data_IF_684783617305
#
_entry.id   IF_684783617305
#
_cell.length_a   1.000
_cell.length_b   1.000
_cell.length_c   1.000
_cell.angle_alpha   90.00
_cell.angle_beta   90.00
_cell.angle_gamma   90.00
#
_symmetry.space_group_name_H-M   'P 1'
#
loop_
_entity.id
_entity.type
_entity.pdbx_description
1 polymer ?
#
# COMPACT_ATOMS: atom_id res chain seq x y z
N UNK A 1 -10.31 11.39 17.41
CA UNK A 1 -11.98 10.48 18.47
C UNK A 1 -13.09 10.89 17.81
N UNK A 2 -13.69 9.88 16.63
CA UNK A 2 -14.86 10.10 16.09
C UNK A 2 -16.28 9.90 17.19
N UNK A 3 -16.47 11.37 17.55
CA UNK A 3 -17.79 11.11 18.24
C UNK A 3 -19.26 10.33 18.22
N UNK A 4 -19.46 10.04 16.86
CA UNK A 4 -20.08 9.62 16.21
C UNK A 4 -20.03 8.10 16.00
N UNK A 5 -19.11 7.88 16.22
CA UNK A 5 -18.53 6.67 15.78
C UNK A 5 -18.53 5.69 16.80
N UNK A 6 -17.79 6.52 18.12
CA UNK A 6 -17.28 6.03 19.51
C UNK A 6 -18.40 7.02 20.09
N UNK A 7 -19.28 6.44 20.99
CA UNK A 7 -20.25 7.77 21.39
C UNK A 7 -19.85 7.52 22.84
N UNK A 8 -19.16 6.37 23.33
CA UNK A 8 -18.65 6.16 24.43
C UNK A 8 -17.50 6.85 24.76
N UNK A 9 -16.62 6.74 23.49
CA UNK A 9 -15.00 7.44 23.53
C UNK A 9 -14.23 5.96 24.24
N UNK A 10 -14.95 5.09 24.17
CA UNK A 10 -14.29 3.67 23.91
C UNK A 10 -14.08 2.96 22.33
N UNK A 11 -13.16 1.80 22.21
CA UNK A 11 -12.97 0.96 21.25
C UNK A 11 -12.60 1.77 19.53
N UNK A 12 -11.97 2.92 20.02
CA UNK A 12 -11.06 3.75 18.79
C UNK A 12 -9.69 2.86 18.64
N UNK A 13 -9.52 3.46 17.14
CA UNK A 13 -7.91 2.76 17.01
C UNK A 13 -6.61 3.20 17.95
N UNK A 14 -6.27 2.12 18.22
CA UNK A 14 -5.35 2.35 19.17
C UNK A 14 -5.73 2.06 21.08
N UNK A 15 -7.22 1.88 21.30
CA UNK A 15 -7.60 1.69 22.54
C UNK A 15 -7.90 0.39 22.70
N UNK A 16 -7.86 -0.58 22.06
CA UNK A 16 -8.48 -1.70 22.30
C UNK A 16 -6.99 -2.44 22.86
N UNK A 17 -7.78 -3.38 24.19
CA UNK A 17 -6.41 -4.44 24.49
C UNK A 17 -5.35 -5.44 23.66
N UNK A 18 -4.25 -5.60 24.24
CA UNK A 18 -3.28 -6.63 24.00
C UNK A 18 -4.12 -7.83 23.08
N UNK A 19 -5.89 -8.25 23.24
CA UNK A 19 -6.20 -9.37 22.67
C UNK A 19 -6.07 -9.25 21.44
N UNK A 20 -6.09 -8.34 20.69
CA UNK A 20 -6.34 -8.11 19.13
C UNK A 20 -5.44 -7.06 18.37
N UNK A 21 -4.60 -7.91 17.50
CA UNK A 21 -3.68 -6.76 16.78
C UNK A 21 -4.49 -5.69 16.18
N UNK A 22 -3.87 -4.33 15.63
CA UNK A 22 -4.58 -2.83 15.43
C UNK A 22 -5.26 -3.23 14.42
N UNK A 23 -4.43 -4.06 13.15
CA UNK A 23 -4.96 -4.46 11.86
C UNK A 23 -6.21 -5.59 12.03
N UNK A 24 -6.29 -6.17 12.95
CA UNK A 24 -7.59 -7.06 13.18
C UNK A 24 -8.34 -6.22 13.12
N UNK A 25 -8.47 -5.65 13.95
CA UNK A 25 -9.00 -4.25 14.98
C UNK A 25 -9.39 -3.15 13.57
N UNK A 26 -8.77 -2.66 13.07
CA UNK A 26 -9.44 -1.92 11.82
C UNK A 26 -9.83 -3.21 10.91
N UNK A 27 -9.80 -4.38 9.79
CA UNK A 27 -10.24 -4.97 10.11
C UNK A 27 -12.17 -5.02 10.34
N UNK A 28 -11.83 -5.47 11.57
CA UNK A 28 -13.46 -5.53 12.12
C UNK A 28 -14.30 -4.29 12.13
N UNK A 29 -13.54 -2.52 12.61
CA UNK A 29 -14.58 -1.98 12.00
C UNK A 29 -14.84 -1.56 10.83
N UNK A 30 -14.01 -1.46 9.83
CA UNK A 30 -14.63 -1.17 8.70
C UNK A 30 -15.62 -2.71 7.96
N UNK A 31 -15.33 -3.94 8.37
CA UNK A 31 -16.41 -4.61 8.07
C UNK A 31 -17.51 -4.71 9.39
N UNK A 32 -17.79 -3.87 10.35
CA UNK A 32 -18.91 -3.57 11.02
C UNK A 32 -20.32 -3.86 10.07
N UNK A 33 -21.34 -4.04 10.52
CA UNK A 33 -22.53 -4.77 9.96
C UNK A 33 -23.30 -3.44 9.21
N UNK A 34 -23.38 -2.49 10.20
CA UNK A 34 -23.50 -1.16 9.15
C UNK A 34 -23.31 -0.82 8.39
N UNK A 35 -21.92 -0.54 8.11
CA UNK A 35 -20.91 -0.55 7.28
C UNK A 35 -21.15 1.20 7.98
N UNK A 36 -21.11 1.24 8.92
CA UNK A 36 -21.29 3.02 8.95
C UNK A 36 -19.29 3.70 8.84
N UNK A 37 -18.57 2.86 9.22
CA UNK A 37 -17.25 2.95 9.31
C UNK A 37 -16.64 3.26 7.80
N UNK A 38 -17.30 2.48 7.04
CA UNK A 38 -16.90 2.41 5.38
C UNK A 38 -17.48 3.44 5.01
N UNK A 39 -18.56 4.49 4.81
CA UNK A 39 -18.92 5.52 4.08
C UNK A 39 -18.72 6.94 5.20
N UNK A 40 -17.73 6.98 6.26
CA UNK A 40 -17.46 7.60 7.04
C UNK A 40 -16.47 8.51 6.05
N UNK A 41 -16.61 9.51 5.66
CA UNK A 41 -15.51 10.55 4.87
C UNK A 41 -14.36 10.83 5.24
N UNK A 42 -14.32 10.44 6.54
CA UNK A 42 -12.51 11.01 7.25
C UNK A 42 -12.31 9.26 7.81
N UNK A 43 -12.75 8.69 8.12
CA UNK A 43 -12.59 7.19 9.12
C UNK A 43 -11.06 6.79 8.15
N UNK A 44 -11.99 6.38 6.87
CA UNK A 44 -10.44 5.39 6.21
C UNK A 44 -9.25 6.32 6.04
N UNK A 45 -9.62 7.43 5.83
CA UNK A 45 -8.40 8.83 5.66
C UNK A 45 -7.24 8.60 7.09
N UNK A 46 -8.25 8.67 8.30
CA UNK A 46 -7.54 8.86 9.97
C UNK A 46 -7.09 7.18 10.02
N UNK A 47 -7.71 6.16 9.49
CA UNK A 47 -6.92 4.95 9.90
C UNK A 47 -6.18 4.55 8.93
N UNK A 48 -5.69 4.82 7.86
CA UNK A 48 -4.88 4.92 7.07
C UNK A 48 -3.38 5.80 7.51
N UNK A 49 -3.54 7.21 8.31
CA UNK A 49 -2.95 8.36 8.35
C UNK A 49 -2.12 7.05 10.02
N UNK A 50 -2.76 6.41 10.99
CA UNK A 50 -2.20 5.98 12.24
C UNK A 50 -1.65 5.15 11.74
N UNK A 51 -2.29 4.05 10.96
CA UNK A 51 -1.46 3.13 10.43
C UNK A 51 -0.09 2.96 10.02
N UNK A 52 0.12 4.36 9.00
CA UNK A 52 1.13 5.20 8.68
C UNK A 52 1.96 5.55 9.79
N UNK A 53 1.43 6.31 10.46
CA UNK A 53 2.44 7.01 11.36
C UNK A 53 2.94 5.82 12.90
N UNK A 54 1.95 4.91 12.81
CA UNK A 54 2.82 4.08 13.59
C UNK A 54 3.66 3.25 13.42
N UNK A 55 3.30 2.82 11.72
CA UNK A 55 4.65 1.89 11.55
C UNK A 55 5.72 2.80 11.00
N UNK A 56 5.83 3.91 10.64
CA UNK A 56 7.02 4.94 10.54
C UNK A 56 7.63 4.96 12.00
N UNK A 57 6.25 5.04 12.97
CA UNK A 57 7.54 5.36 14.50
C UNK A 57 8.06 4.33 14.68
N UNK A 58 7.50 3.12 15.08
CA UNK A 58 7.68 1.88 15.49
C UNK A 58 9.33 1.29 14.63
N UNK A 59 8.86 1.82 13.06
CA UNK A 59 10.62 1.33 12.33
C UNK A 59 11.43 2.61 12.94
N UNK A 60 11.27 3.88 12.82
CA UNK A 60 12.16 4.71 12.78
C UNK A 60 13.07 4.17 14.07
N UNK A 61 11.87 4.07 15.41
CA UNK A 61 12.52 3.91 16.52
C UNK A 61 13.86 2.37 16.21
N UNK A 62 13.04 1.22 16.05
CA UNK A 62 13.83 0.51 15.52
C UNK A 62 15.46 0.17 14.67
N UNK A 63 14.87 1.86 14.01
CA UNK A 63 16.66 2.30 13.05
C UNK A 63 17.46 3.19 14.45
N UNK A 64 16.91 3.72 14.75
CA UNK A 64 17.31 4.51 16.40
C UNK A 64 18.52 3.96 16.78
N UNK A 65 17.67 2.39 17.41
CA UNK A 65 18.33 1.56 18.35
C UNK A 65 19.44 0.50 17.23
N UNK A 66 19.63 1.41 16.54
CA UNK A 66 20.81 0.27 15.73
C UNK A 66 22.13 0.99 15.70
N UNK A 67 22.58 0.01 16.20
CA UNK A 67 24.90 0.53 16.17
C UNK A 67 25.08 1.40 15.55
N UNK A 68 24.31 1.58 13.99
CA UNK A 68 24.62 2.51 13.07
C UNK A 68 24.51 3.97 13.52
N UNK A 69 23.12 4.08 14.07
CA UNK A 69 22.37 5.61 14.55
C UNK A 69 23.34 6.35 14.87
N UNK A 70 24.73 6.78 15.41
CA UNK A 70 24.98 7.42 16.17
C UNK A 70 26.54 8.13 14.84
N UNK A 71 26.90 6.79 13.33
CA UNK A 71 27.26 7.34 12.16
C UNK A 71 26.46 7.82 11.50
N UNK A 72 25.56 7.89 11.19
CA UNK A 72 24.31 8.30 10.40
C UNK A 72 24.02 9.71 11.42
N UNK A 73 23.88 10.22 12.63
CA UNK A 73 23.78 11.67 13.10
C UNK A 73 24.87 12.21 12.47
N UNK A 74 26.39 11.68 13.00
CA UNK A 74 27.62 12.64 12.44
C UNK A 74 28.00 13.11 11.12
N UNK A 75 27.80 11.77 9.95
CA UNK A 75 26.89 12.48 8.78
C UNK A 75 26.08 13.52 8.64
N UNK A 76 25.26 13.14 9.27
CA UNK A 76 24.29 14.50 8.63
C UNK A 76 24.54 15.83 9.48
N UNK A 77 25.56 15.75 10.43
CA UNK A 77 25.77 16.79 10.95
C UNK A 77 27.17 17.41 10.32
N UNK A 78 27.91 16.73 9.36
CA UNK A 78 29.12 16.94 9.48
C UNK A 78 29.31 17.14 7.89
N UNK A 79 27.81 17.20 7.10
CA UNK A 79 27.93 16.87 5.65
C UNK A 79 27.64 18.93 4.97
N UNK A 80 28.64 19.56 4.12
CA UNK A 80 28.29 20.74 4.10
C UNK A 80 27.33 21.05 3.24
N UNK A 81 26.57 22.54 3.47
CA UNK A 81 25.33 22.70 2.90
C UNK A 81 25.47 22.92 1.92
N UNK A 82 26.93 23.43 1.15
CA UNK A 82 26.85 23.43 -0.37
C UNK A 82 27.73 22.45 -0.99
N UNK A 83 27.87 21.46 -0.44
CA UNK A 83 27.91 20.45 -1.17
C UNK A 83 26.48 19.81 -1.56
N UNK A 84 25.42 19.94 -0.92
CA UNK A 84 24.35 19.11 -0.67
C UNK A 84 23.43 20.48 -2.00
N UNK A 85 23.56 21.57 -1.88
CA UNK A 85 22.84 22.37 -3.08
C UNK A 85 23.31 22.19 -4.53
N UNK A 86 25.01 22.09 -4.03
CA UNK A 86 25.35 21.88 -5.52
C UNK A 86 25.17 20.44 -6.45
N UNK A 87 25.24 19.20 -5.01
CA UNK A 87 24.20 17.90 -6.06
C UNK A 87 22.88 17.96 -6.16
N UNK A 88 22.18 19.06 -5.77
CA UNK A 88 20.73 19.11 -5.63
C UNK A 88 20.81 19.97 -7.29
N UNK A 89 21.27 20.74 -7.90
CA UNK A 89 21.80 21.37 -8.86
C UNK A 89 22.40 20.06 -10.08
N UNK A 90 22.82 19.65 -9.57
CA UNK A 90 23.49 18.38 -10.94
C UNK A 90 22.24 16.89 -10.87
N UNK A 91 21.92 16.76 -10.10
CA UNK A 91 20.67 15.57 -10.28
C UNK A 91 19.06 15.93 -10.69
N UNK A 92 19.10 17.62 -10.72
CA UNK A 92 18.13 18.12 -11.79
C UNK A 92 18.53 17.94 -12.90
N UNK A 93 19.70 18.50 -13.49
CA UNK A 93 20.22 18.41 -14.83
C UNK A 93 20.72 17.25 -15.53
N UNK A 94 20.91 16.11 -14.93
CA UNK A 94 20.94 14.78 -14.87
C UNK A 94 20.84 13.84 -13.55
N UNK A 95 20.01 12.73 -13.67
CA UNK A 95 19.85 12.37 -12.68
C UNK A 95 20.32 10.93 -12.45
N UNK A 96 21.32 10.59 -13.37
CA UNK A 96 22.45 9.41 -13.52
C UNK A 96 23.56 9.95 -13.01
N UNK A 97 24.22 11.24 -12.69
CA UNK A 97 25.48 12.03 -12.27
C UNK A 97 25.98 11.34 -11.30
N UNK A 98 26.96 10.67 -11.33
CA UNK A 98 28.24 10.27 -10.56
C UNK A 98 28.15 11.50 -9.47
N UNK A 99 29.00 10.79 -8.61
CA UNK A 99 29.50 11.79 -7.33
C UNK A 99 31.30 11.95 -7.78
N UNK A 100 31.60 13.09 -8.10
CA UNK A 100 33.00 13.24 -8.26
C UNK A 100 33.62 13.58 -6.85
N UNK A 101 33.19 14.29 -6.44
CA UNK A 101 34.26 14.93 -5.29
C UNK A 101 33.60 14.09 -3.99
N UNK A 102 34.96 13.74 -2.80
CA UNK A 102 34.37 13.57 -1.70
C UNK A 102 33.09 13.71 -1.11
N UNK A 103 33.12 15.40 -0.81
CA UNK A 103 31.73 15.89 -0.23
C UNK A 103 30.53 15.60 -0.98
N UNK A 104 30.55 15.08 -2.40
CA UNK A 104 29.26 14.39 -3.11
C UNK A 104 29.28 13.17 -2.61
N UNK A 105 30.59 12.71 -2.46
CA UNK A 105 30.05 10.99 -2.43
C UNK A 105 29.57 10.74 -0.59
N UNK A 106 29.92 11.21 0.42
CA UNK A 106 29.20 11.83 1.47
C UNK A 106 27.92 12.12 1.41
N UNK A 107 27.65 13.19 1.17
CA UNK A 107 26.21 13.50 0.72
C UNK A 107 25.21 12.26 -0.30
N UNK A 108 25.46 11.26 -0.86
CA UNK A 108 25.36 10.16 -1.68
C UNK A 108 25.35 8.92 -0.70
N UNK A 109 26.25 8.67 0.29
CA UNK A 109 26.21 8.00 1.22
C UNK A 109 24.90 8.15 2.43
N UNK A 110 24.59 9.68 2.70
CA UNK A 110 23.78 10.05 3.63
C UNK A 110 22.55 9.54 2.77
N UNK A 111 22.11 9.66 1.45
CA UNK A 111 21.26 9.61 0.61
C UNK A 111 20.62 7.65 0.94
N UNK A 112 21.80 7.29 0.62
CA UNK A 112 21.59 6.13 0.99
C UNK A 112 21.13 5.14 2.60
N UNK A 113 21.13 6.13 3.61
CA UNK A 113 21.13 5.63 4.93
C UNK A 113 19.83 6.55 4.96
N UNK A 114 19.28 7.35 4.65
CA UNK A 114 18.22 7.52 4.47
C UNK A 114 17.14 6.86 3.52
N UNK A 115 17.56 6.15 2.43
CA UNK A 115 16.93 5.25 1.61
C UNK A 115 16.25 3.89 2.23
N UNK A 116 17.66 3.66 3.57
CA UNK A 116 17.49 2.31 4.33
C UNK A 116 16.28 2.96 5.41
N UNK A 117 16.28 3.72 5.48
CA UNK A 117 14.69 4.42 6.69
C UNK A 117 13.44 4.26 5.55
N UNK A 118 13.48 4.79 4.61
CA UNK A 118 12.73 5.30 3.53
C UNK A 118 11.43 4.14 2.74
N UNK A 119 12.47 2.65 2.66
CA UNK A 119 12.28 1.81 1.91
C UNK A 119 10.60 0.85 2.78
N UNK A 120 10.74 1.04 3.87
CA UNK A 120 9.67 0.33 4.63
C UNK A 120 7.97 1.52 4.62
N UNK A 121 8.21 2.92 4.00
CA UNK A 121 6.89 3.56 3.72
C UNK A 121 6.73 2.85 2.53
N UNK A 122 4.95 2.41 2.45
CA UNK A 122 4.49 1.82 1.33
C UNK A 122 4.10 3.02 0.32
N UNK A 123 4.18 3.05 -0.99
CA UNK A 123 4.28 3.85 -1.74
C UNK A 123 5.58 4.93 -1.86
N UNK A 124 7.00 4.92 -1.05
CA UNK A 124 8.23 5.73 -0.83
C UNK A 124 8.64 5.19 -2.55
N UNK A 125 9.60 6.17 -3.02
CA UNK A 125 10.28 5.99 -3.81
C UNK A 125 11.32 4.73 -3.58
N UNK A 126 11.73 4.07 -2.39
CA UNK A 126 12.43 3.53 -2.18
C UNK A 126 11.60 2.03 -2.24
N UNK A 127 10.42 1.93 -1.88
CA UNK A 127 9.84 0.95 -2.15
C UNK A 127 9.37 0.36 -3.48
N UNK A 128 9.42 1.56 -4.42
CA UNK A 128 9.37 1.09 -6.16
C UNK A 128 10.55 0.61 -6.45
N UNK A 129 11.65 0.85 -5.91
CA UNK A 129 12.82 0.68 -6.36
C UNK A 129 13.14 -0.83 -5.72
N UNK A 130 12.87 -1.24 -4.55
CA UNK A 130 12.58 -2.84 -4.31
C UNK A 130 11.63 -3.21 -5.12
N UNK A 131 10.76 -3.15 -5.25
CA UNK A 131 9.78 -3.97 -6.54
C UNK A 131 10.57 -4.06 -7.55
N UNK A 132 10.85 -3.03 -8.60
CA UNK A 132 11.66 -3.08 -9.49
C UNK A 132 13.44 -4.19 -9.50
N UNK A 133 13.80 -3.82 -7.97
CA UNK A 133 14.64 -5.13 -8.06
C UNK A 133 14.85 -6.49 -7.78
N UNK A 134 13.17 -6.82 -7.23
CA UNK A 134 12.30 -8.31 -7.13
C UNK A 134 11.85 -8.50 -8.47
N UNK A 135 11.54 -7.97 -9.11
CA UNK A 135 11.31 -8.11 -11.09
C UNK A 135 12.33 -8.27 -11.29
N UNK A 136 13.19 -7.57 -11.48
CA UNK A 136 14.83 -8.16 -12.10
C UNK A 136 15.60 -9.02 -11.74
N UNK A 137 15.28 -9.66 -10.56
CA UNK A 137 16.23 -10.64 -10.15
C UNK A 137 15.22 -11.91 -10.58
N UNK A 138 13.90 -11.87 -10.81
CA UNK A 138 12.95 -12.86 -11.44
C UNK A 138 13.47 -13.21 -12.64
N UNK A 139 13.56 -11.88 -13.66
CA UNK A 139 13.81 -12.10 -15.07
C UNK A 139 15.27 -12.54 -14.99
N UNK A 140 16.14 -12.71 -14.26
CA UNK A 140 17.67 -12.83 -14.32
C UNK A 140 17.46 -14.41 -14.02
N UNK A 141 16.68 -15.16 -13.04
CA UNK A 141 16.71 -16.23 -13.01
C UNK A 141 16.20 -17.00 -13.70
N UNK A 142 14.46 -16.53 -14.08
CA UNK A 142 13.89 -17.01 -15.23
C UNK A 142 13.94 -16.78 -16.62
N UNK A 143 14.41 -15.70 -17.17
CA UNK A 143 14.27 -14.83 -18.41
C UNK A 143 13.25 -14.11 -18.33
N UNK A 144 12.82 -13.79 -19.27
CA UNK A 144 11.62 -12.61 -19.87
C UNK A 144 10.46 -13.39 -19.31
N UNK A 145 9.07 -12.87 -19.05
CA UNK A 145 8.05 -12.97 -18.78
C UNK A 145 7.36 -12.92 -19.90
N UNK A 146 6.56 -14.25 -20.14
CA UNK A 146 5.73 -14.49 -21.51
C UNK A 146 4.72 -13.95 -21.64
N UNK A 147 4.46 -13.13 -20.25
CA UNK A 147 3.17 -12.43 -20.32
C UNK A 147 3.49 -11.06 -19.61
N UNK A 148 2.65 -10.41 -19.85
CA UNK A 148 2.84 -8.83 -18.95
C UNK A 148 1.01 -8.66 -19.15
N UNK A 149 0.13 -8.65 -17.96
CA UNK A 149 -1.04 -7.92 -18.10
C UNK A 149 -0.81 -6.92 -16.94
N UNK A 150 -1.87 -6.32 -17.06
CA UNK A 150 -2.38 -4.95 -16.42
C UNK A 150 -4.10 -5.18 -16.34
N UNK A 151 -4.84 -4.97 -15.27
CA UNK A 151 -6.25 -5.33 -15.11
C UNK A 151 -6.56 -4.29 -14.36
N UNK A 152 -7.69 -3.19 -14.56
CA UNK A 152 -8.33 -2.57 -14.56
C UNK A 152 -9.97 -3.24 -14.28
N UNK A 153 -10.14 -3.45 -12.95
CA UNK A 153 -11.69 -4.00 -13.18
C UNK A 153 -12.62 -2.80 -13.17
N UNK A 154 -13.64 -2.93 -13.77
CA UNK A 154 -14.52 -1.95 -13.78
C UNK A 154 -15.64 -1.77 -12.39
N UNK A 155 -15.85 -1.09 -11.64
CA UNK A 155 -15.78 -1.44 -9.93
C UNK A 155 -17.12 -0.73 -10.00
N UNK A 156 -17.51 0.44 -10.79
CA UNK A 156 -18.83 1.73 -10.24
C UNK A 156 -19.83 0.69 -11.04
N UNK A 157 -19.75 0.03 -11.48
CA UNK A 157 -21.04 -0.61 -12.24
C UNK A 157 -21.02 -2.23 -12.35
N UNK A 158 -20.05 -2.63 -11.52
CA UNK A 158 -20.11 -4.05 -11.46
C UNK A 158 -21.23 -5.11 -10.69
N UNK A 159 -21.99 -5.95 -10.41
CA UNK A 159 -23.01 -5.90 -9.70
C UNK A 159 -22.48 -6.09 -7.57
N UNK A 160 -21.54 -7.22 -8.20
CA UNK A 160 -20.60 -7.36 -6.81
C UNK A 160 -20.15 -6.08 -6.43
N UNK A 161 -19.60 -5.31 -7.18
CA UNK A 161 -19.35 -4.40 -6.00
C UNK A 161 -20.32 -3.07 -5.69
N UNK A 162 -21.78 -2.88 -6.57
CA UNK A 162 -22.68 -2.51 -5.73
C UNK A 162 -23.46 -3.32 -4.57
N UNK A 163 -23.20 -4.97 -4.74
CA UNK A 163 -23.45 -5.67 -3.62
C UNK A 163 -23.11 -5.37 -2.61
N UNK A 164 -21.69 -5.38 -2.54
CA UNK A 164 -20.56 -4.94 -1.19
C UNK A 164 -20.94 -3.60 -0.96
N UNK A 165 -21.34 -2.56 -1.76
CA UNK A 165 -21.83 -1.28 -1.17
C UNK A 165 -22.70 -1.03 -0.82
N UNK A 166 -24.13 -2.20 -0.58
CA UNK A 166 -25.02 -1.85 -0.86
C UNK A 166 -25.73 -1.50 0.74
N UNK A 167 -25.95 -0.73 1.52
CA UNK A 167 -26.27 -0.20 3.10
C UNK A 167 -27.52 -1.68 3.36
N UNK A 168 -28.07 -1.83 2.39
CA UNK A 168 -29.75 -2.61 2.48
C UNK A 168 -29.37 -4.28 3.46
N UNK A 169 -28.29 -4.47 3.72
CA UNK A 169 -27.72 -5.39 4.74
C UNK A 169 -28.56 -6.79 4.43
N UNK A 170 -28.85 -6.73 2.99
CA UNK A 170 -29.19 -8.48 2.73
C UNK A 170 -28.15 -9.53 2.78
N UNK A 171 -28.49 -10.44 3.58
CA UNK A 171 -27.84 -11.62 3.87
C UNK A 171 -27.56 -12.42 2.24
N UNK A 172 -28.33 -11.87 1.49
CA UNK A 172 -28.85 -12.82 -0.03
C UNK A 172 -27.90 -11.69 -1.04
N UNK A 173 -27.36 -12.07 -2.16
CA UNK A 173 -27.09 -11.47 -3.32
C UNK A 173 -28.18 -11.26 -3.88
N UNK A 174 -28.73 -10.18 -3.84
CA UNK A 174 -30.19 -9.99 -5.15
C UNK A 174 -29.41 -8.99 -5.85
N UNK A 175 -29.60 -9.32 -7.32
CA UNK A 175 -29.38 -8.23 -8.51
C UNK A 175 -30.27 -6.94 -8.58
N UNK A 176 -29.10 -6.06 -7.50
CA UNK A 176 -30.21 -4.64 -7.37
C UNK A 176 -30.57 -4.40 -8.34
N UNK A 177 -31.75 -3.54 -8.54
CA UNK A 177 -32.40 -2.90 -9.53
C UNK A 177 -32.07 -1.41 -9.18
N UNK A 178 -31.06 -0.69 -9.19
CA UNK A 178 -30.06 0.72 -9.10
C UNK A 178 -30.17 0.73 -9.99
N UNK A 179 -30.81 2.38 -10.36
CA UNK A 179 -30.17 3.20 -11.50
C UNK A 179 -28.79 3.28 -12.07
N UNK A 180 -28.12 3.40 -12.71
CA UNK A 180 -26.53 3.36 -12.58
C UNK A 180 -26.35 4.73 -12.47
N UNK A 181 -26.71 5.64 -11.82
CA UNK A 181 -26.84 6.96 -11.14
C UNK A 181 -26.40 6.27 -9.77
N UNK A 182 -27.37 5.81 -8.96
CA UNK A 182 -27.42 5.33 -7.70
C UNK A 182 -26.10 4.50 -7.47
N UNK A 183 -25.99 3.31 -8.55
CA UNK A 183 -24.99 2.71 -8.28
C UNK A 183 -23.40 3.49 -8.22
N UNK A 184 -23.38 4.27 -9.06
CA UNK A 184 -22.41 5.05 -8.86
C UNK A 184 -21.81 5.60 -7.83
N UNK A 185 -23.29 6.41 -6.93
CA UNK A 185 -22.89 7.21 -5.89
C UNK A 185 -22.71 6.55 -4.52
N UNK A 186 -23.27 5.04 -4.74
CA UNK A 186 -23.23 3.81 -3.43
C UNK A 186 -21.82 3.61 -3.78
N UNK A 187 -21.25 3.29 -4.70
CA UNK A 187 -19.67 2.23 -5.14
C UNK A 187 -18.71 3.83 -4.33
N UNK A 188 -19.20 5.17 -5.37
CA UNK A 188 -18.01 6.21 -4.46
C UNK A 188 -17.93 6.61 -3.14
N UNK A 189 -19.39 6.62 -2.48
CA UNK A 189 -19.32 6.73 -0.91
C UNK A 189 -18.83 5.61 -0.14
N UNK A 190 -18.39 4.28 -0.60
CA UNK A 190 -17.91 3.28 0.31
C UNK A 190 -16.59 3.07 -0.78
N UNK A 191 -15.37 3.51 -0.17
CA UNK A 191 -14.37 3.26 -0.99
C UNK A 191 -13.50 1.60 -0.52
N UNK A 192 -14.65 1.09 1.09
CA UNK A 192 -13.76 0.06 1.27
C UNK A 192 -14.28 -1.11 0.57
N UNK A 193 -16.26 -0.81 -0.14
CA UNK A 193 -16.36 -1.67 -0.98
C UNK A 193 -15.70 -1.92 -2.77
N UNK A 194 -15.08 -0.79 -2.73
CA UNK A 194 -14.05 -0.60 -3.77
C UNK A 194 -12.76 -1.75 -3.72
N UNK A 195 -12.07 -1.52 -2.54
CA UNK A 195 -11.31 -2.45 -2.22
C UNK A 195 -11.26 -3.81 -1.73
N UNK A 196 -12.48 -3.99 -1.42
CA UNK A 196 -12.87 -5.55 -1.24
C UNK A 196 -13.00 -5.92 -2.64
N UNK A 197 -13.67 -5.41 -3.87
CA UNK A 197 -14.24 -5.61 -4.85
C UNK A 197 -12.93 -5.96 -5.64
N UNK A 198 -11.78 -5.20 -5.77
CA UNK A 198 -10.73 -5.33 -6.54
C UNK A 198 -9.86 -6.49 -5.97
N UNK A 199 -9.96 -6.35 -4.37
CA UNK A 199 -9.45 -7.61 -3.86
C UNK A 199 -9.96 -9.02 -4.13
N UNK A 200 -11.37 -8.91 -4.47
CA UNK A 200 -11.94 -10.43 -4.89
C UNK A 200 -11.48 -10.85 -6.02
N UNK A 201 -11.42 -9.77 -7.39
CA UNK A 201 -11.65 -9.90 -8.48
C UNK A 201 -10.33 -10.12 -9.12
N UNK A 202 -9.35 -9.77 -8.48
CA UNK A 202 -8.05 -10.08 -8.74
C UNK A 202 -7.54 -11.25 -8.16
N UNK A 203 -7.99 -11.88 -6.76
CA UNK A 203 -7.40 -13.12 -6.34
C UNK A 203 -8.45 -14.09 -7.16
N UNK A 204 -9.57 -14.16 -7.64
CA UNK A 204 -10.41 -14.93 -8.59
C UNK A 204 -9.47 -14.61 -9.85
N UNK A 205 -8.91 -13.74 -10.39
CA UNK A 205 -7.99 -13.90 -11.85
C UNK A 205 -6.86 -15.04 -11.48
N UNK A 206 -6.21 -14.79 -10.49
CA UNK A 206 -4.80 -15.09 -10.44
C UNK A 206 -5.42 -16.23 -10.10
N UNK A 207 -6.26 -17.35 -9.41
CA UNK A 207 -6.57 -18.65 -9.09
C UNK A 207 -7.46 -19.03 -10.53
N UNK A 208 -8.13 -18.31 -11.18
CA UNK A 208 -9.14 -19.27 -12.12
C UNK A 208 -8.69 -18.92 -13.38
N UNK A 209 -7.91 -18.10 -13.63
CA UNK A 209 -7.53 -17.50 -15.16
C UNK A 209 -5.86 -18.13 -15.11
N UNK A 210 -5.55 -17.62 -14.69
CA UNK A 210 -3.27 -17.93 -14.19
C UNK A 210 -3.55 -19.27 -13.36
N UNK A 211 -4.44 -19.91 -12.71
CA UNK A 211 -4.16 -21.08 -12.11
C UNK A 211 -3.28 -21.00 -10.47
N UNK A 212 -2.68 -20.06 -10.24
CA UNK A 212 -1.86 -20.00 -9.02
C UNK A 212 -2.58 -20.17 -7.91
N UNK A 213 -1.77 -20.95 -7.19
CA UNK A 213 -2.06 -22.20 -6.02
C UNK A 213 -3.58 -22.72 -6.08
N UNK A 214 -3.61 -23.27 -7.36
CA UNK A 214 -5.03 -23.73 -7.91
C UNK A 214 -4.38 -25.22 -8.09
N UNK A 215 -5.64 -26.31 -8.52
CA UNK A 215 -5.41 -27.92 -8.53
C UNK A 215 -5.46 -27.30 -10.31
N UNK A 216 -6.14 -26.60 -10.85
CA UNK A 216 -6.30 -26.73 -12.47
C UNK A 216 -4.62 -26.10 -12.90
N UNK A 217 -4.51 -26.19 -14.49
CA UNK A 217 -3.97 -25.47 -14.79
C UNK A 217 -4.37 -24.56 -15.55
N UNK A 218 -3.94 -23.28 -15.32
CA UNK A 218 -4.34 -22.44 -16.23
C UNK A 218 -4.57 -21.91 -17.83
N UNK A 219 -5.20 -20.67 -18.27
CA UNK A 219 -5.53 -20.69 -19.22
C UNK A 219 -4.35 -20.47 -19.73
N UNK A 220 -3.10 -19.83 -19.53
CA UNK A 220 -2.01 -19.72 -20.02
C UNK A 220 -0.83 -21.09 -19.53
N UNK A 221 -1.77 -21.86 -19.49
CA UNK A 221 -0.68 -22.94 -19.03
C UNK A 221 0.14 -22.61 -17.54
N UNK A 222 0.92 -23.71 -16.79
CA UNK A 222 1.53 -23.95 -15.59
C UNK A 222 2.45 -22.75 -15.62
N UNK A 223 2.16 -21.52 -14.44
CA UNK A 223 3.19 -20.48 -14.13
C UNK A 223 3.74 -20.77 -12.99
N UNK A 224 5.14 -20.94 -14.00
CA UNK A 224 7.06 -21.50 -13.39
C UNK A 224 7.12 -20.01 -12.52
N UNK A 225 6.79 -18.90 -12.04
CA UNK A 225 6.92 -17.60 -11.24
C UNK A 225 5.73 -16.69 -12.05
N UNK A 226 5.16 -15.93 -10.72
CA UNK A 226 5.05 -14.63 -10.90
C UNK A 226 5.03 -13.57 -10.09
N UNK A 227 4.95 -12.28 -10.26
CA UNK A 227 5.52 -11.14 -9.45
C UNK A 227 3.58 -9.88 -9.84
N UNK A 228 3.25 -9.96 -8.98
CA UNK A 228 2.52 -8.99 -8.85
C UNK A 228 2.22 -7.34 -8.43
N UNK A 229 2.06 -6.75 -8.48
CA UNK A 229 2.11 -5.28 -8.03
C UNK A 229 0.65 -4.70 -8.16
N UNK A 230 0.06 -3.76 -7.46
CA UNK A 230 -0.70 -2.66 -7.14
C UNK A 230 -0.10 -1.51 -7.68
N UNK A 231 -0.89 -0.57 -8.84
CA UNK A 231 -0.25 0.65 -8.43
C UNK A 231 -0.83 1.31 -7.73
N UNK A 232 0.40 2.19 -6.94
CA UNK A 232 0.12 2.93 -5.74
C UNK A 232 0.42 4.43 -6.05
#
# INVERSE_FOLDING_TARGET
MFPWLFPYGSGGIGTVNETLSDSEHICHLLLYHDKHFQVDPEFSLIVFNHITIKSSTIRSHLIVNNKKFPEIQNRLLSISPSALESLSIKLKNDSSAAPINDEEKECYHLLKDLDLVAWKVKGSITNKKKQRSEINSLIDHWGSPSWYITIAPADIKHPICVYLADESCNDKFTPAVYTASEQAKMVINNPVAHAQFFHYFVTLFLREILGINSEHEGWFGHPVAHYATVEQ
#
